data_IF_048300621960
#
_entry.id   IF_048300621960
#
_cell.length_a   1.000
_cell.length_b   1.000
_cell.length_c   1.000
_cell.angle_alpha   90.00
_cell.angle_beta   90.00
_cell.angle_gamma   90.00
#
_symmetry.space_group_name_H-M   'P 1'
#
loop_
_entity.id
_entity.type
_entity.pdbx_description
1 polymer ?
#
# COMPACT_ATOMS: atom_id res chain seq x y z
N UNK A 1 -7.35 -9.95 5.83
CA UNK A 1 -7.66 -10.27 4.23
C UNK A 1 -6.81 -11.29 4.18
N UNK A 2 -6.96 -12.98 3.93
CA UNK A 2 -6.02 -13.66 3.70
C UNK A 2 -5.27 -13.17 2.29
N UNK A 3 -4.09 -12.83 3.02
CA UNK A 3 -3.05 -12.50 1.61
C UNK A 3 -2.78 -13.55 0.70
N UNK A 4 -3.86 -14.48 0.26
CA UNK A 4 -3.28 -15.89 -0.72
C UNK A 4 -2.73 -15.22 -1.65
N UNK A 5 -2.19 -16.24 -2.89
CA UNK A 5 -1.45 -16.02 -3.55
C UNK A 5 -2.62 -15.48 -4.96
N UNK A 6 -3.69 -15.42 -4.96
CA UNK A 6 -4.54 -14.78 -5.91
C UNK A 6 -4.67 -13.87 -5.54
N UNK A 7 -5.55 -13.29 -4.43
CA UNK A 7 -5.33 -12.06 -3.76
C UNK A 7 -3.87 -10.99 -3.98
N UNK A 8 -2.87 -11.66 -3.69
CA UNK A 8 -1.77 -10.75 -3.79
C UNK A 8 -1.27 -10.39 -5.07
N UNK A 9 -2.01 -10.98 -6.34
CA UNK A 9 -1.76 -11.12 -7.87
C UNK A 9 -2.88 -9.80 -8.12
N UNK A 10 -4.11 -9.87 -7.73
CA UNK A 10 -4.84 -8.74 -7.91
C UNK A 10 -4.74 -7.46 -7.39
N UNK A 11 -3.80 -7.58 -5.98
CA UNK A 11 -3.66 -6.52 -5.44
C UNK A 11 -1.90 -5.97 -6.22
N UNK A 12 -1.20 -6.44 -6.73
CA UNK A 12 -0.25 -5.98 -7.22
C UNK A 12 -0.14 -5.53 -8.51
N UNK A 13 -1.22 -6.28 -9.41
CA UNK A 13 -1.91 -5.52 -11.07
C UNK A 13 -2.59 -4.16 -10.23
N UNK A 14 -2.92 -4.11 -9.20
CA UNK A 14 -4.05 -2.52 -8.52
C UNK A 14 -2.85 -1.65 -7.96
N UNK A 15 -1.65 -1.90 -7.39
CA UNK A 15 -1.07 -1.21 -7.27
C UNK A 15 0.02 -0.54 -8.53
N UNK A 16 0.26 -0.98 -9.16
CA UNK A 16 0.65 -0.78 -10.52
C UNK A 16 0.37 0.24 -11.23
N UNK A 17 -0.91 -0.15 -11.41
CA UNK A 17 -2.09 0.83 -12.29
C UNK A 17 -2.18 1.95 -11.68
N UNK A 18 -1.81 2.00 -10.20
CA UNK A 18 -2.33 3.09 -9.44
C UNK A 18 -0.92 4.20 -9.04
N UNK A 19 0.08 3.27 -8.51
CA UNK A 19 1.16 3.62 -7.71
C UNK A 19 2.19 3.82 -8.96
N UNK A 20 2.66 3.19 -10.28
CA UNK A 20 3.84 2.38 -10.52
C UNK A 20 4.72 3.88 -11.07
N UNK A 21 4.21 5.23 -11.52
CA UNK A 21 4.65 6.19 -11.53
C UNK A 21 4.56 7.37 -10.34
N UNK A 22 4.15 7.15 -9.50
CA UNK A 22 3.93 7.90 -8.33
C UNK A 22 5.28 7.98 -7.56
N UNK A 23 5.44 9.53 -6.77
CA UNK A 23 6.54 9.85 -6.40
C UNK A 23 5.82 9.77 -4.93
N UNK A 24 6.77 8.82 -3.98
CA UNK A 24 6.51 9.05 -2.29
C UNK A 24 6.71 10.63 -1.68
N UNK A 25 6.04 10.56 -1.27
CA UNK A 25 5.92 12.23 -0.75
C UNK A 25 6.49 12.17 0.90
N UNK A 26 5.97 11.22 1.44
CA UNK A 26 5.91 10.94 2.89
C UNK A 26 6.22 9.60 3.27
N UNK A 27 6.73 8.92 4.06
CA UNK A 27 7.32 7.91 4.69
C UNK A 27 6.35 8.22 6.60
N UNK A 28 5.59 7.09 7.04
CA UNK A 28 5.53 7.09 8.45
C UNK A 28 5.82 5.57 8.82
N UNK A 29 5.90 5.62 10.46
CA UNK A 29 6.14 4.31 10.68
C UNK A 29 4.75 4.70 11.81
N UNK A 30 3.43 4.18 11.83
CA UNK A 30 2.35 4.84 12.49
C UNK A 30 2.07 3.82 14.15
N UNK A 31 3.08 2.67 14.13
CA UNK A 31 3.10 1.68 14.77
C UNK A 31 4.37 0.94 14.94
N UNK A 32 4.62 -0.24 15.43
CA UNK A 32 6.21 -1.09 15.25
C UNK A 32 5.69 -2.08 14.19
N UNK A 33 4.35 -2.00 13.94
CA UNK A 33 4.21 -2.98 13.05
C UNK A 33 3.20 -3.04 11.36
N UNK A 34 3.78 -1.24 11.41
CA UNK A 34 2.56 -0.73 10.41
C UNK A 34 3.44 0.47 9.70
N UNK A 35 3.60 0.12 8.87
CA UNK A 35 4.14 1.61 7.18
C UNK A 35 2.64 2.19 6.91
N UNK A 36 2.92 3.05 6.53
CA UNK A 36 2.02 4.31 5.74
C UNK A 36 2.61 5.40 4.70
N UNK A 37 2.85 4.85 3.38
CA UNK A 37 3.61 5.82 2.50
C UNK A 37 2.32 6.96 1.84
N UNK A 38 2.93 8.00 1.95
CA UNK A 38 1.84 9.01 0.76
C UNK A 38 2.47 9.47 -0.24
N UNK A 39 1.83 9.09 -1.45
CA UNK A 39 2.59 9.04 -3.00
C UNK A 39 1.58 9.99 -3.52
N UNK A 40 2.12 10.60 -4.40
CA UNK A 40 1.39 11.10 -5.18
C UNK A 40 1.44 10.89 -6.30
N UNK A 41 0.63 9.82 -7.30
CA UNK A 41 0.31 9.33 -8.43
C UNK A 41 -1.10 10.11 -9.32
N UNK A 42 -0.88 9.92 -10.78
CA UNK A 42 -1.76 9.76 -11.26
C UNK A 42 -3.04 11.30 -10.94
N UNK A 43 -2.05 13.08 -10.55
CA UNK A 43 -2.80 13.89 -9.73
C UNK A 43 -3.66 13.56 -8.74
N UNK A 44 -3.62 12.48 -8.15
CA UNK A 44 -4.08 11.97 -7.10
C UNK A 44 -2.96 11.89 -5.67
N UNK A 45 -3.98 11.90 -4.75
CA UNK A 45 -3.04 11.63 -3.51
C UNK A 45 -3.60 10.36 -3.06
N UNK A 46 -2.33 9.32 -3.15
CA UNK A 46 -2.55 7.89 -2.52
C UNK A 46 -2.14 7.68 -0.94
N UNK A 47 -3.08 6.89 -0.43
CA UNK A 47 -2.47 6.17 0.67
C UNK A 47 -1.95 4.87 1.12
N UNK A 48 -0.36 4.18 0.91
CA UNK A 48 -0.55 2.57 0.92
C UNK A 48 -0.15 2.54 2.16
N UNK A 49 -1.22 1.40 2.71
CA UNK A 49 -0.47 0.75 4.14
C UNK A 49 -0.13 -0.29 4.04
N UNK A 50 1.03 -0.64 4.13
CA UNK A 50 1.84 -2.17 4.85
C UNK A 50 1.78 -2.36 6.46
N UNK A 51 0.84 -3.30 6.84
CA UNK A 51 1.15 -3.96 7.98
C UNK A 51 1.01 -5.27 8.02
N UNK A 52 2.25 -5.30 9.25
CA UNK A 52 2.91 -7.25 9.72
C UNK A 52 2.56 -7.32 10.69
N UNK A 53 1.52 -7.08 11.55
CA UNK A 53 1.10 -7.32 12.80
C UNK A 53 -0.01 -8.83 12.55
N UNK A 54 -0.54 -8.81 13.89
CA UNK A 54 -1.63 -9.80 14.13
C UNK A 54 -2.24 -10.16 13.24
N UNK A 55 -2.75 -9.22 12.16
CA UNK A 55 -3.85 -9.49 10.89
C UNK A 55 -2.57 -8.37 9.53
N UNK A 56 -1.79 -9.56 9.47
CA UNK A 56 -1.17 -8.74 7.98
C UNK A 56 -1.85 -8.39 7.22
N UNK A 57 -1.70 -7.31 6.25
CA UNK A 57 -2.03 -6.48 5.17
C UNK A 57 -1.68 -5.52 4.20
N UNK A 58 -2.05 -5.50 3.14
CA UNK A 58 -1.78 -4.37 2.52
C UNK A 58 -3.08 -3.82 1.69
N UNK A 59 -2.93 -2.29 1.54
CA UNK A 59 -4.39 -1.67 0.69
C UNK A 59 -3.86 -0.25 0.56
N UNK A 60 -4.44 -0.04 -0.39
CA UNK A 60 -4.98 1.54 -0.49
C UNK A 60 -5.64 2.12 0.30
N UNK A 61 -5.50 3.21 0.85
CA UNK A 61 -6.46 4.18 1.56
C UNK A 61 -6.65 5.39 1.34
#
# INVERSE_FOLDING_TARGET
MNLDGLTMSVLAKELNERLQTGQIQKLYQIDKTTLLFKIRALNEDQSLVITVGATPAMYLS
#
